data_IF_005529926406
#
_entry.id   IF_005529926406
#
_cell.length_a   1.000
_cell.length_b   1.000
_cell.length_c   1.000
_cell.angle_alpha   90.00
_cell.angle_beta   90.00
_cell.angle_gamma   90.00
#
_symmetry.space_group_name_H-M   'P 1'
#
loop_
_entity.id
_entity.type
_entity.pdbx_description
1 polymer ?
#
# COMPACT_ATOMS: atom_id res chain seq x y z
N UNK A 1 -17.82 -2.55 -0.36
CA UNK A 1 -16.68 -2.82 0.43
C UNK A 1 -15.30 -2.87 0.07
N UNK A 2 -14.48 -1.91 -0.11
CA UNK A 2 -12.96 -2.75 -0.37
C UNK A 2 -12.50 -3.90 0.45
N UNK A 3 -12.05 -4.65 -0.44
CA UNK A 3 -11.52 -5.91 0.31
C UNK A 3 -10.20 -5.73 -0.23
N UNK A 4 -8.96 -6.27 0.61
CA UNK A 4 -7.41 -6.26 1.12
C UNK A 4 -7.07 -7.88 0.92
N UNK A 5 -6.07 -8.47 0.19
CA UNK A 5 -5.06 -9.61 0.67
C UNK A 5 -4.35 -9.52 1.92
N UNK A 6 -4.85 -9.91 3.01
CA UNK A 6 -4.08 -10.08 4.29
C UNK A 6 -2.85 -10.65 4.41
N UNK A 7 -1.89 -10.79 4.13
CA UNK A 7 -0.71 -11.42 4.50
C UNK A 7 -0.52 -12.36 5.53
N UNK A 8 -0.34 -11.30 7.11
CA UNK A 8 -1.20 -12.14 7.98
C UNK A 8 -2.06 -13.32 8.35
N UNK A 9 -3.18 -13.26 7.58
CA UNK A 9 -4.06 -14.42 7.64
C UNK A 9 -3.97 -15.18 6.21
N UNK A 10 -3.64 -14.68 5.13
CA UNK A 10 -3.26 -15.52 4.10
C UNK A 10 -5.04 -15.17 3.17
N UNK A 11 -6.11 -14.07 3.72
CA UNK A 11 -7.39 -14.30 3.45
C UNK A 11 -7.86 -13.11 2.66
N UNK A 12 -8.72 -12.84 1.49
CA UNK A 12 -8.97 -11.36 1.06
C UNK A 12 -10.26 -10.95 2.16
N UNK A 13 -9.48 -9.76 2.94
CA UNK A 13 -10.50 -9.32 4.61
C UNK A 13 -11.10 -8.00 3.64
N UNK A 14 -11.92 -7.84 4.47
CA UNK A 14 -12.93 -6.12 4.12
C UNK A 14 -12.09 -5.30 4.89
N UNK A 15 -11.76 -4.36 4.24
CA UNK A 15 -11.00 -3.09 5.03
C UNK A 15 -12.06 -2.64 5.71
N UNK A 16 -10.90 -1.84 7.17
CA UNK A 16 -12.23 -1.20 8.19
C UNK A 16 -10.89 -0.37 8.43
N UNK A 17 -11.06 1.02 8.41
CA UNK A 17 -10.38 2.03 8.99
C UNK A 17 -10.06 2.25 10.26
N UNK A 18 -8.73 2.05 11.05
CA UNK A 18 -8.56 2.44 12.53
C UNK A 18 -9.46 3.64 12.83
N UNK A 19 -8.92 4.57 12.22
CA UNK A 19 -9.91 6.27 12.60
C UNK A 19 -11.00 6.15 11.72
N UNK A 20 -12.02 6.93 12.06
CA UNK A 20 -13.01 7.64 11.07
C UNK A 20 -12.30 8.62 10.14
N UNK A 21 -12.94 8.49 8.70
CA UNK A 21 -12.40 9.11 7.85
C UNK A 21 -10.87 9.74 7.65
N UNK A 22 -9.85 8.60 8.35
CA UNK A 22 -8.41 8.57 8.31
C UNK A 22 -7.73 7.40 7.53
N UNK A 23 -7.19 7.06 6.89
CA UNK A 23 -5.96 5.88 6.80
C UNK A 23 -4.87 6.21 6.98
N UNK A 24 -3.94 5.24 7.37
CA UNK A 24 -2.61 5.34 7.79
C UNK A 24 -1.73 4.25 6.84
N UNK A 25 -0.85 4.42 5.98
CA UNK A 25 -0.22 3.62 4.85
C UNK A 25 1.21 4.24 5.50
N UNK A 26 1.88 2.60 5.28
CA UNK A 26 3.61 3.07 4.98
C UNK A 26 3.54 1.65 4.45
N UNK A 27 4.93 2.72 3.39
CA UNK A 27 5.77 1.49 2.76
C UNK A 27 7.08 1.50 2.98
N UNK A 28 8.01 0.90 3.03
CA UNK A 28 9.47 0.56 3.10
C UNK A 28 9.90 1.52 1.81
N UNK A 29 10.51 2.48 2.18
CA UNK A 29 12.15 3.18 0.80
C UNK A 29 12.88 2.14 0.22
N UNK A 30 13.68 2.90 -0.39
CA UNK A 30 14.86 2.18 -0.92
C UNK A 30 15.90 2.50 -0.08
N UNK A 31 16.61 1.63 -0.16
CA UNK A 31 18.28 1.99 0.59
C UNK A 31 19.18 3.18 -0.71
N UNK A 32 19.57 4.04 -0.18
CA UNK A 32 19.96 5.34 -1.00
C UNK A 32 21.42 4.88 -1.76
N UNK A 33 21.92 3.53 -1.42
CA UNK A 33 23.42 3.45 -2.01
C UNK A 33 23.59 3.60 -3.60
N UNK A 34 22.49 3.08 -4.16
CA UNK A 34 22.55 2.97 -5.86
C UNK A 34 21.22 3.25 -6.63
N UNK A 35 21.31 3.53 -7.62
CA UNK A 35 20.57 3.74 -8.67
C UNK A 35 19.08 2.96 -8.66
N UNK A 36 18.35 3.31 -8.80
CA UNK A 36 16.96 1.99 -8.21
C UNK A 36 16.37 1.06 -9.37
N UNK A 37 16.30 0.24 -9.84
CA UNK A 37 16.16 -0.58 -10.78
C UNK A 37 14.29 -0.95 -10.72
N UNK A 38 13.97 -1.26 -11.91
CA UNK A 38 12.28 -1.59 -12.23
C UNK A 38 11.93 -2.06 -10.90
N UNK A 39 12.66 -3.47 -10.56
CA UNK A 39 11.69 -4.00 -9.60
C UNK A 39 11.47 -3.09 -8.29
N UNK A 40 12.25 -2.30 -8.17
CA UNK A 40 12.04 -1.14 -6.65
C UNK A 40 11.26 -0.55 -7.12
N UNK A 41 10.98 0.37 -8.66
CA UNK A 41 10.31 1.01 -9.18
C UNK A 41 8.44 0.36 -9.01
N UNK A 42 8.41 -0.64 -9.44
CA UNK A 42 7.20 -1.23 -9.50
C UNK A 42 6.38 -1.42 -7.98
N UNK A 43 7.67 -1.76 -6.92
CA UNK A 43 6.94 -1.55 -5.62
C UNK A 43 6.55 -0.15 -5.19
N UNK A 44 7.36 0.63 -5.63
CA UNK A 44 6.51 2.41 -5.55
C UNK A 44 5.63 2.65 -6.08
N UNK A 45 4.89 2.14 -7.49
CA UNK A 45 4.22 2.10 -8.26
C UNK A 45 2.75 1.54 -7.16
N UNK A 46 3.13 0.22 -6.99
CA UNK A 46 2.03 -0.07 -6.10
C UNK A 46 1.78 0.65 -4.88
N UNK A 47 2.53 1.24 -4.51
CA UNK A 47 2.22 2.34 -3.09
C UNK A 47 1.53 3.27 -3.78
N UNK A 48 1.63 4.45 -4.27
CA UNK A 48 1.14 5.46 -5.36
C UNK A 48 -0.21 5.24 -5.47
N UNK A 49 -0.42 3.41 -6.59
CA UNK A 49 -1.95 2.99 -6.59
C UNK A 49 -2.77 2.72 -5.02
N UNK A 50 -2.25 2.51 -3.92
CA UNK A 50 -2.82 2.44 -2.78
C UNK A 50 -3.44 3.63 -2.30
N UNK A 51 -2.33 4.15 -2.27
CA UNK A 51 -2.60 5.80 -2.11
C UNK A 51 -4.04 6.41 -2.27
N UNK A 52 -3.69 6.10 -4.10
CA UNK A 52 -5.13 6.78 -5.07
C UNK A 52 -5.87 6.09 -4.60
N UNK A 53 -5.89 4.88 -4.60
CA UNK A 53 -7.45 4.45 -4.56
C UNK A 53 -8.11 4.79 -2.90
N UNK A 54 -7.38 4.44 -2.16
CA UNK A 54 -7.99 5.58 -0.77
C UNK A 54 -7.89 6.68 -0.63
N UNK A 55 -7.48 7.66 -1.57
CA UNK A 55 -8.13 9.05 -1.53
C UNK A 55 -8.78 9.63 -2.33
N UNK A 56 -9.58 8.24 -3.62
CA UNK A 56 -10.53 8.92 -4.51
C UNK A 56 -11.58 7.62 -4.55
N UNK A 57 -11.71 6.72 -3.53
CA UNK A 57 -13.11 6.08 -2.99
C UNK A 57 -13.33 5.90 -1.41
#
# INVERSE_FOLDING_TARGET
MLKIKNTLTGQLEEFKPIKKNGVSFYQCGPTVYWTQHIGNLRGMTWGDLIVRVFKFN
#
